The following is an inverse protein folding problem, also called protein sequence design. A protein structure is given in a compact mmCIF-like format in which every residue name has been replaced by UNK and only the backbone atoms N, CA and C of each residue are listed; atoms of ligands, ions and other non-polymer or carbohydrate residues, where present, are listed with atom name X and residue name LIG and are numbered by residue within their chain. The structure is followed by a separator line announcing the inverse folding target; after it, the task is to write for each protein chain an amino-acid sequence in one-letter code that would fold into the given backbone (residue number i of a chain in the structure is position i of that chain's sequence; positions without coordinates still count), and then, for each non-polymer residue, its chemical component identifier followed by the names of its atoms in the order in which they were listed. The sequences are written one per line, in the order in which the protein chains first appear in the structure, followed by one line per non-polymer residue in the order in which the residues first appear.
data_IF_623334002266
#
_entry.id   IF_623334002266
#
_cell.length_a   1.000
_cell.length_b   1.000
_cell.length_c   1.000
_cell.angle_alpha   90.00
_cell.angle_beta   90.00
_cell.angle_gamma   90.00
#
_symmetry.space_group_name_H-M   'P 1'
#
loop_
_entity.id
_entity.type
_entity.pdbx_description
1 polymer ?
#
# COMPACT_ATOMS: atom_id res chain seq x y z
N UNK A 1 0.00 7.53 5.34
CA UNK A 1 -0.22 6.62 5.45
C UNK A 1 -1.96 6.63 6.95
N UNK A 2 -2.77 6.74 6.22
CA UNK A 2 -3.65 6.47 6.95
C UNK A 2 -5.00 5.29 7.19
N UNK A 3 -5.49 5.48 7.99
CA UNK A 3 -6.36 3.53 7.85
C UNK A 3 -7.99 3.78 8.37
N UNK A 4 -9.02 3.37 8.07
CA UNK A 4 -9.87 2.55 8.73
C UNK A 4 -10.85 1.52 7.46
N UNK A 5 -10.75 0.15 8.00
CA UNK A 5 -11.70 -0.99 7.68
C UNK A 5 -12.99 -0.82 7.09
N UNK A 6 -13.05 -1.63 6.10
CA UNK A 6 -14.36 -2.34 5.64
C UNK A 6 -14.76 -3.69 5.02
N UNK A 7 -15.79 -4.37 5.32
CA UNK A 7 -16.19 -5.77 5.13
C UNK A 7 -15.99 -6.20 3.57
N UNK A 8 -16.03 -7.42 3.79
CA UNK A 8 -16.12 -8.56 2.65
C UNK A 8 -17.29 -8.40 2.08
N UNK A 9 -17.25 -8.44 0.30
CA UNK A 9 -18.50 -8.73 -0.41
C UNK A 9 -18.31 -9.73 -0.99
N UNK A 10 -19.78 -11.02 -1.00
CA UNK A 10 -19.96 -11.95 -1.69
C UNK A 10 -20.61 -12.02 -2.59
N UNK A 11 -20.30 -12.66 -4.11
CA UNK A 11 -20.58 -12.43 -5.10
C UNK A 11 -21.74 -13.91 -5.64
N UNK A 12 -22.70 -13.32 -6.13
CA UNK A 12 -23.88 -14.24 -6.61
C UNK A 12 -23.19 -14.83 -7.97
N UNK A 13 -24.06 -16.14 -8.22
CA UNK A 13 -23.92 -16.31 -9.68
C UNK A 13 -25.50 -16.64 -10.22
N UNK A 14 -25.45 -16.70 -11.64
CA UNK A 14 -26.59 -16.50 -12.48
C UNK A 14 -27.58 -18.26 -12.56
N UNK A 15 -28.93 -17.95 -12.68
CA UNK A 15 -29.56 -19.63 -12.85
C UNK A 15 -30.13 -19.64 -13.91
N UNK A 16 -30.06 -20.55 -15.03
CA UNK A 16 -30.44 -20.75 -15.88
C UNK A 16 -32.10 -20.83 -15.85
N UNK A 17 -32.95 -20.19 -16.98
CA UNK A 17 -34.06 -20.73 -17.20
C UNK A 17 -34.79 -21.72 -17.68
N UNK A 18 -36.19 -22.27 -18.08
CA UNK A 18 -36.80 -23.11 -18.71
C UNK A 18 -37.87 -22.68 -18.79
N UNK A 19 -39.08 -22.59 -19.45
CA UNK A 19 -40.08 -22.19 -19.53
C UNK A 19 -41.43 -22.86 -18.97
N UNK A 20 -42.55 -22.57 -18.46
CA UNK A 20 -43.78 -23.00 -18.36
C UNK A 20 -44.65 -23.96 -17.57
N UNK A 21 -45.47 -23.87 -16.69
CA UNK A 21 -46.49 -24.39 -16.26
C UNK A 21 -47.13 -23.06 -15.41
N UNK A 22 -48.65 -22.70 -16.52
CA UNK A 22 -49.26 -22.14 -15.75
C UNK A 22 -51.12 -22.71 -14.83
N UNK A 23 -50.54 -22.44 -13.49
CA UNK A 23 -51.86 -22.74 -12.40
C UNK A 23 -52.19 -21.80 -12.14
N UNK A 24 -53.68 -21.33 -11.64
CA UNK A 24 -54.62 -20.85 -11.78
C UNK A 24 -53.93 -20.03 -10.37
N UNK A 25 -53.08 -18.98 -9.67
CA UNK A 25 -52.95 -18.54 -8.50
C UNK A 25 -53.60 -16.77 -8.83
N UNK A 26 -54.69 -16.26 -7.98
CA UNK A 26 -55.53 -15.51 -8.03
C UNK A 26 -56.32 -14.89 -7.12
N UNK A 27 -55.87 -15.79 -5.60
CA UNK A 27 -56.39 -15.22 -3.88
C UNK A 27 -55.02 -15.14 -3.17
N UNK A 28 -54.37 -15.02 -3.60
CA UNK A 28 -53.09 -15.00 -2.48
C UNK A 28 -51.95 -13.46 -2.73
N UNK A 29 -52.31 -12.78 -3.85
CA UNK A 29 -51.38 -11.52 -4.27
C UNK A 29 -52.43 -10.17 -3.75
N UNK A 30 -53.03 -9.96 -2.39
CA UNK A 30 -52.84 -9.01 -1.61
C UNK A 30 -52.47 -8.95 -0.38
N UNK A 31 -51.84 -10.63 -0.10
CA UNK A 31 -51.70 -10.92 1.42
C UNK A 31 -50.33 -10.44 1.05
N UNK A 32 -49.49 -10.76 -0.19
CA UNK A 32 -47.85 -11.00 -0.71
C UNK A 32 -47.97 -9.33 -0.68
N UNK A 33 -48.59 -8.55 -1.68
CA UNK A 33 -48.20 -7.28 -1.35
C UNK A 33 -47.96 -6.49 0.03
N UNK A 34 -48.99 -6.78 0.69
CA UNK A 34 -49.06 -5.99 2.03
C UNK A 34 -47.57 -6.86 3.04
N UNK A 35 -47.16 -7.63 2.88
CA UNK A 35 -46.17 -8.61 3.28
C UNK A 35 -44.93 -8.17 2.71
N UNK A 36 -45.23 -7.25 1.68
CA UNK A 36 -43.77 -7.24 0.88
C UNK A 36 -43.55 -5.85 1.68
N UNK A 37 -44.43 -5.16 1.50
CA UNK A 37 -44.53 -3.45 1.95
C UNK A 37 -43.77 -3.15 2.96
N UNK A 38 -44.66 -4.12 4.10
CA UNK A 38 -43.94 -4.04 5.20
C UNK A 38 -42.51 -4.71 5.67
N UNK A 39 -41.66 -5.36 4.81
CA UNK A 39 -40.36 -6.12 4.40
C UNK A 39 -39.88 -4.25 4.13
N UNK A 40 -40.11 -4.10 3.32
CA UNK A 40 -39.24 -2.92 2.58
C UNK A 40 -39.62 -1.36 3.54
N UNK A 41 -40.60 -1.48 4.58
CA UNK A 41 -40.41 -0.07 5.16
C UNK A 41 -39.53 -0.34 5.89
N UNK A 42 -39.67 -2.20 6.81
CA UNK A 42 -38.71 -2.20 8.17
C UNK A 42 -37.27 -2.33 7.44
N UNK A 43 -37.18 -2.62 6.12
CA UNK A 43 -35.18 -2.31 6.37
C UNK A 43 -34.99 -1.20 5.46
N UNK A 44 -35.74 -0.52 4.89
CA UNK A 44 -35.67 1.13 5.09
C UNK A 44 -35.32 2.04 5.88
N UNK A 45 -36.24 1.59 6.98
CA UNK A 45 -35.81 2.18 8.46
C UNK A 45 -34.49 1.65 8.67
N UNK A 46 -34.02 0.54 9.09
CA UNK A 46 -32.79 -0.06 9.69
C UNK A 46 -31.88 0.43 9.03
N UNK A 47 -31.66 0.69 7.60
CA UNK A 47 -31.00 1.41 6.44
C UNK A 47 -30.37 2.43 7.09
N UNK A 48 -31.41 3.51 7.28
CA UNK A 48 -31.41 5.35 7.70
C UNK A 48 -30.73 4.83 9.17
N UNK A 49 -31.45 4.15 9.99
CA UNK A 49 -31.07 4.37 11.55
C UNK A 49 -29.23 3.75 11.93
N UNK A 50 -29.25 2.80 11.04
CA UNK A 50 -27.71 2.19 10.84
C UNK A 50 -26.58 2.85 9.97
N UNK A 51 -27.21 4.18 8.75
CA UNK A 51 -26.25 4.75 8.31
C UNK A 51 -26.09 6.35 9.34
N UNK A 52 -27.61 6.73 10.10
CA UNK A 52 -26.97 7.88 11.01
C UNK A 52 -26.17 7.04 12.18
N UNK A 53 -26.46 6.06 12.83
CA UNK A 53 -25.36 5.74 13.64
C UNK A 53 -24.05 5.29 13.11
N UNK A 54 -23.78 5.07 11.50
CA UNK A 54 -22.49 5.29 11.40
C UNK A 54 -22.01 6.07 11.08
N UNK A 55 -22.97 8.02 10.61
CA UNK A 55 -22.51 8.97 10.52
C UNK A 55 -22.18 9.63 12.05
N UNK A 56 -23.06 9.36 13.06
CA UNK A 56 -22.46 9.71 14.39
C UNK A 56 -21.20 9.25 15.15
N UNK A 57 -20.74 7.88 14.79
CA UNK A 57 -19.74 7.26 15.18
C UNK A 57 -18.33 7.97 14.00
N UNK A 58 -18.53 8.10 12.71
CA UNK A 58 -17.64 8.36 12.24
C UNK A 58 -17.13 10.33 12.17
N UNK A 59 -18.27 10.75 13.12
CA UNK A 59 -18.07 12.28 13.49
C UNK A 59 -17.26 12.61 14.66
N UNK A 60 -17.12 11.00 15.47
CA UNK A 60 -16.57 11.52 16.48
C UNK A 60 -15.43 10.32 16.48
N UNK A 61 -14.69 9.88 15.18
CA UNK A 61 -13.92 9.51 14.91
C UNK A 61 -13.35 10.87 14.59
N UNK A 62 -12.27 11.35 15.55
CA UNK A 62 -10.84 11.90 15.62
C UNK A 62 -10.12 11.06 14.65
N UNK A 63 -9.83 11.44 13.37
CA UNK A 63 -7.88 10.76 13.06
C UNK A 63 -7.54 11.26 13.98
N UNK A 64 -7.02 10.34 14.73
CA UNK A 64 -5.74 9.88 15.46
C UNK A 64 -4.93 9.91 14.28
N UNK A 65 -4.13 10.82 13.68
CA UNK A 65 -3.27 10.35 12.74
C UNK A 65 -1.67 9.63 14.13
N UNK A 66 -1.51 8.58 14.07
CA UNK A 66 -0.73 7.88 15.04
C UNK A 66 0.44 9.04 15.22
N UNK A 67 0.39 9.46 16.27
CA UNK A 67 1.91 10.12 16.53
C UNK A 67 3.02 9.16 16.41
N UNK A 68 3.58 9.37 15.41
CA UNK A 68 4.80 8.53 15.41
C UNK A 68 5.33 8.06 17.05
N UNK A 69 5.59 7.12 17.52
CA UNK A 69 5.79 6.93 18.60
C UNK A 69 7.50 7.81 18.48
N UNK A 70 7.50 9.15 19.40
CA UNK A 70 8.77 10.10 19.88
C UNK A 70 9.88 9.24 20.28
N UNK A 71 9.74 7.96 20.68
CA UNK A 71 10.94 6.94 21.31
C UNK A 71 11.43 6.65 20.23
N UNK A 72 12.32 8.22 19.81
CA UNK A 72 13.74 7.40 18.94
C UNK A 72 14.22 6.51 19.82
N UNK A 73 13.82 5.30 20.04
CA UNK A 73 14.86 4.08 21.31
C UNK A 73 15.77 4.24 20.93
N UNK A 74 16.85 4.95 21.72
CA UNK A 74 18.38 4.84 21.58
C UNK A 74 18.74 3.67 21.19
N UNK A 75 19.63 3.43 19.88
CA UNK A 75 20.13 2.53 19.46
C UNK A 75 20.51 1.36 20.48
N UNK A 76 20.65 1.79 21.82
CA UNK A 76 21.49 1.05 22.93
C UNK A 76 20.75 0.14 23.74
N UNK A 77 18.97 0.56 23.76
CA UNK A 77 18.48 0.15 23.79
C UNK A 77 17.83 -1.45 23.62
N UNK A 78 18.38 -2.25 22.36
CA UNK A 78 18.34 -3.25 21.55
C UNK A 78 19.41 -4.22 21.46
N UNK A 79 19.09 -5.20 21.72
CA UNK A 79 20.73 -6.28 21.01
C UNK A 79 20.94 -6.54 20.05
N UNK A 80 19.59 -6.67 19.26
CA UNK A 80 19.46 -6.74 17.74
C UNK A 80 19.50 -8.69 17.25
N UNK A 81 19.54 -9.11 18.61
CA UNK A 81 19.49 -10.71 18.83
C UNK A 81 18.16 -11.16 18.56
N UNK A 82 17.49 -12.07 17.60
CA UNK A 82 15.73 -12.65 17.68
C UNK A 82 15.23 -11.57 17.15
N UNK A 83 14.39 -11.58 18.08
CA UNK A 83 13.47 -10.28 18.30
C UNK A 83 13.45 -9.54 18.67
N UNK A 84 14.84 -9.03 19.20
CA UNK A 84 15.29 -7.80 20.31
C UNK A 84 15.35 -6.49 19.37
N UNK A 85 14.21 -6.15 18.47
CA UNK A 85 15.32 -5.15 17.35
C UNK A 85 13.39 -4.17 17.48
N UNK A 86 14.01 -2.81 17.30
CA UNK A 86 12.85 -1.83 16.97
C UNK A 86 12.19 -2.46 15.45
N UNK A 87 10.84 -2.19 15.75
CA UNK A 87 9.48 -2.32 14.56
C UNK A 87 9.90 -1.68 13.72
N UNK A 88 10.23 -0.16 14.02
CA UNK A 88 10.70 0.85 13.26
C UNK A 88 11.82 1.35 13.19
N UNK A 89 11.67 1.74 11.82
CA UNK A 89 13.95 2.30 11.61
C UNK A 89 14.26 3.39 12.79
N UNK A 90 15.29 3.68 13.26
CA UNK A 90 15.55 4.49 13.84
C UNK A 90 15.80 5.79 13.53
N UNK A 91 15.01 6.51 12.93
CA UNK A 91 15.34 7.68 12.19
C UNK A 91 13.83 8.57 12.58
N UNK A 92 14.07 10.17 13.04
CA UNK A 92 13.57 10.96 12.92
C UNK A 92 12.52 11.18 11.70
N UNK A 93 10.95 10.78 11.61
CA UNK A 93 10.38 11.33 10.46
C UNK A 93 9.13 11.80 10.82
N UNK A 94 9.30 13.18 12.06
CA UNK A 94 8.18 14.03 12.79
C UNK A 94 8.69 15.40 11.87
N UNK A 95 8.97 15.25 10.47
CA UNK A 95 8.98 16.33 9.59
C UNK A 95 8.27 15.68 8.79
N UNK A 96 6.80 16.66 8.61
CA UNK A 96 5.98 15.93 7.45
C UNK A 96 6.57 16.68 6.29
N UNK A 97 6.45 16.12 4.82
CA UNK A 97 7.04 17.39 3.93
C UNK A 97 5.48 17.33 2.72
N UNK A 98 5.44 18.10 2.14
CA UNK A 98 4.41 18.28 0.98
C UNK A 98 5.15 17.44 -0.44
N UNK A 99 4.59 16.39 -1.01
CA UNK A 99 4.65 15.90 -2.80
C UNK A 99 3.51 16.55 -3.48
N UNK A 100 3.62 16.92 -4.35
CA UNK A 100 2.63 16.76 -5.75
C UNK A 100 2.73 15.42 -6.38
N UNK A 101 1.99 14.69 -6.95
CA UNK A 101 1.84 13.95 -7.92
C UNK A 101 1.81 15.08 -9.06
N UNK A 102 2.78 14.41 -10.34
CA UNK A 102 2.94 14.63 -11.71
C UNK A 102 2.86 13.08 -12.35
N UNK A 103 2.06 13.51 -13.53
CA UNK A 103 2.29 12.62 -14.99
C UNK A 103 4.03 12.88 -15.21
N UNK A 104 4.60 11.36 -14.85
CA UNK A 104 5.77 11.18 -15.64
C UNK A 104 5.87 11.23 -16.57
N UNK A 105 7.09 11.26 -17.24
CA UNK A 105 7.70 10.60 -18.62
C UNK A 105 8.83 9.57 -17.94
N UNK A 106 9.36 9.77 -16.73
CA UNK A 106 9.93 8.51 -16.51
C UNK A 106 9.34 7.12 -15.82
N UNK A 107 9.88 5.94 -15.75
CA UNK A 107 9.57 4.94 -15.02
C UNK A 107 8.87 4.08 -16.37
N UNK A 108 9.02 4.30 -17.44
CA UNK A 108 8.15 3.54 -18.61
C UNK A 108 8.77 2.34 -18.83
N UNK A 109 7.95 1.89 -19.81
CA UNK A 109 7.76 0.52 -19.38
C UNK A 109 9.05 -0.57 -20.58
N UNK A 110 9.21 -0.11 -21.77
CA UNK A 110 10.08 -0.65 -22.68
C UNK A 110 11.05 0.45 -23.61
N UNK A 111 10.84 2.08 -22.56
CA UNK A 111 11.97 2.60 -23.64
C UNK A 111 13.22 2.28 -22.92
N UNK A 112 14.06 3.37 -24.03
CA UNK A 112 15.96 3.07 -23.69
C UNK A 112 16.44 3.33 -22.22
N UNK A 113 15.45 4.15 -21.24
CA UNK A 113 15.83 5.12 -19.94
C UNK A 113 14.84 3.47 -18.74
N UNK A 114 14.07 3.21 -19.14
CA UNK A 114 13.39 2.33 -18.27
C UNK A 114 13.83 1.69 -17.46
N UNK A 115 15.37 0.74 -17.62
CA UNK A 115 15.18 -0.24 -17.09
C UNK A 115 16.27 0.31 -15.85
N UNK A 116 17.22 1.67 -16.38
CA UNK A 116 18.08 2.21 -15.87
C UNK A 116 17.01 2.91 -14.46
N UNK A 117 16.15 3.73 -15.05
CA UNK A 117 15.16 4.36 -13.96
C UNK A 117 14.28 3.11 -13.19
N UNK A 118 13.79 2.49 -13.45
CA UNK A 118 13.38 1.51 -12.51
C UNK A 118 14.89 0.57 -11.64
N UNK A 119 15.84 0.91 -11.94
CA UNK A 119 16.73 0.26 -11.18
C UNK A 119 17.53 0.95 -10.08
N UNK A 120 17.31 2.67 -10.17
CA UNK A 120 17.71 3.41 -9.04
C UNK A 120 16.78 3.95 -8.44
N UNK A 121 15.50 3.24 -8.63
CA UNK A 121 14.87 3.03 -7.46
C UNK A 121 14.72 3.07 -6.26
N UNK A 122 16.21 1.59 -6.09
CA UNK A 122 16.74 1.14 -4.74
C UNK A 122 18.01 1.86 -4.64
N UNK A 123 17.50 2.27 -2.99
CA UNK A 123 18.61 3.04 -2.31
C UNK A 123 20.00 2.28 -2.48
N UNK A 124 21.04 3.12 -2.18
CA UNK A 124 22.48 2.26 -2.01
C UNK A 124 22.31 1.65 -0.70
N UNK A 125 23.03 0.12 -1.04
CA UNK A 125 22.86 -0.82 -0.68
C UNK A 125 21.95 -2.51 -0.59
N UNK A 126 21.42 -1.72 -1.72
CA UNK A 126 19.86 -2.58 -2.26
C UNK A 126 19.13 -2.46 -1.42
N UNK A 127 18.61 -1.36 -0.56
CA UNK A 127 17.75 -1.28 0.20
C UNK A 127 18.14 -2.01 1.78
N UNK A 128 19.33 -2.90 2.06
CA UNK A 128 19.21 -3.32 3.04
C UNK A 128 20.06 -2.08 4.01
N UNK A 129 19.39 -2.10 4.97
CA UNK A 129 20.28 -1.03 6.48
C UNK A 129 21.02 -2.40 7.58
N UNK A 130 22.26 -1.57 8.15
CA UNK A 130 22.94 -2.63 9.19
C UNK A 130 22.77 -1.84 10.50
N UNK A 131 22.06 -2.86 11.52
CA UNK A 131 21.59 -2.59 12.81
C UNK A 131 22.44 -3.19 13.80
N UNK A 132 22.87 -2.56 14.67
CA UNK A 132 23.49 -2.88 15.98
C UNK A 132 24.51 -3.27 16.02
N UNK A 133 25.59 -3.65 17.23
CA UNK A 133 26.87 -4.10 17.52
C UNK A 133 27.80 -5.04 16.49
N UNK A 134 27.02 -5.92 15.67
CA UNK A 134 27.01 -6.59 14.98
C UNK A 134 27.05 -6.57 13.05
N UNK A 135 26.61 -5.48 13.20
CA UNK A 135 25.72 -4.94 11.81
C UNK A 135 24.45 -6.11 11.04
N UNK A 136 23.70 -6.19 11.83
CA UNK A 136 22.58 -7.21 11.47
C UNK A 136 21.79 -6.50 10.43
N UNK A 137 21.65 -6.69 9.66
CA UNK A 137 20.96 -6.71 7.79
C UNK A 137 19.43 -6.81 8.55
N UNK A 138 18.56 -5.47 8.30
CA UNK A 138 17.40 -5.28 7.89
C UNK A 138 17.12 -4.86 6.38
N UNK A 139 15.70 -5.12 6.28
CA UNK A 139 15.05 -4.43 5.06
C UNK A 139 14.16 -3.62 4.90
N UNK A 140 14.10 -1.97 5.36
CA UNK A 140 13.25 -1.41 5.45
C UNK A 140 11.84 -1.43 4.64
N UNK A 141 10.50 -1.56 5.14
CA UNK A 141 9.34 -1.89 4.85
C UNK A 141 9.02 -0.91 3.39
N UNK A 142 9.56 0.30 3.55
CA UNK A 142 9.11 1.44 2.18
C UNK A 142 9.90 1.45 1.19
N UNK A 143 10.63 0.40 1.17
CA UNK A 143 11.48 0.17 -0.18
C UNK A 143 10.61 -1.38 -0.73
N UNK A 144 9.54 -1.80 -0.01
CA UNK A 144 9.52 -3.07 -0.58
C UNK A 144 8.47 -3.46 -1.31
N UNK A 145 7.43 -1.85 -1.65
CA UNK A 145 6.58 -1.63 -2.90
C UNK A 145 7.35 -1.67 -3.79
N UNK A 146 8.72 -0.54 -3.92
CA UNK A 146 9.14 -0.09 -4.98
C UNK A 146 10.07 -1.50 -5.61
N UNK A 147 9.93 -2.60 -4.42
CA UNK A 147 11.36 -3.72 -5.14
C UNK A 147 10.03 -4.14 -6.03
N UNK A 148 8.79 -4.75 -5.19
CA UNK A 148 7.94 -5.25 -6.05
C UNK A 148 7.30 -4.76 -7.61
N UNK A 149 7.35 -3.54 -7.35
CA UNK A 149 6.81 -2.72 -8.77
C UNK A 149 8.09 -3.30 -9.97
N UNK A 150 9.41 -3.09 -9.53
CA UNK A 150 10.65 -3.15 -10.47
C UNK A 150 10.86 -4.77 -10.83
N UNK A 151 10.08 -5.77 -10.04
CA UNK A 151 10.19 -7.05 -10.37
C UNK A 151 8.73 -7.17 -11.51
N UNK A 152 7.56 -6.50 -10.54
CA UNK A 152 6.85 -6.78 -11.65
C UNK A 152 6.91 -5.81 -13.48
N UNK A 153 7.61 -4.80 -13.23
CA UNK A 153 8.10 -3.95 -14.54
C UNK A 153 8.92 -5.55 -15.51
N UNK A 154 9.85 -6.20 -14.26
CA UNK A 154 11.13 -6.57 -15.42
C UNK A 154 10.24 -8.10 -16.02
N UNK A 155 9.21 -8.82 -15.45
CA UNK A 155 8.31 -9.76 -15.85
C UNK A 155 7.39 -9.19 -16.87
N UNK A 156 6.99 -8.05 -16.82
CA UNK A 156 6.27 -7.63 -18.04
C UNK A 156 7.21 -7.34 -19.46
N UNK A 157 8.39 -6.62 -19.16
CA UNK A 157 9.16 -6.34 -20.18
C UNK A 157 10.09 -8.01 -20.59
N UNK A 158 10.71 -8.23 -19.90
CA UNK A 158 11.31 -9.97 -19.90
C UNK A 158 10.69 -10.81 -19.72
N UNK A 159 10.04 -11.66 -20.92
CA UNK A 159 9.28 -12.55 -20.59
C UNK A 159 9.73 -13.92 -20.29
N UNK A 160 11.11 -14.16 -19.60
CA UNK A 160 12.00 -15.12 -19.37
C UNK A 160 12.02 -15.66 -17.92
N UNK A 161 11.94 -16.73 -17.95
CA UNK A 161 12.28 -17.65 -16.70
C UNK A 161 11.64 -16.93 -15.06
N UNK A 162 10.34 -15.86 -15.17
CA UNK A 162 9.90 -15.39 -13.78
C UNK A 162 9.83 -16.25 -12.76
N UNK A 163 10.13 -16.06 -12.00
CA UNK A 163 9.92 -16.57 -10.63
C UNK A 163 8.31 -16.49 -10.19
N UNK A 164 7.59 -17.60 -10.67
CA UNK A 164 6.34 -17.33 -10.43
C UNK A 164 6.33 -17.24 -8.57
N UNK A 165 6.52 -17.84 -7.82
CA UNK A 165 6.35 -17.76 -6.35
C UNK A 165 6.59 -16.33 -6.13
N UNK A 166 7.83 -15.79 -6.55
CA UNK A 166 7.65 -14.45 -6.24
C UNK A 166 7.11 -13.62 -6.83
N UNK A 167 6.64 -13.39 -8.02
CA UNK A 167 5.43 -12.51 -8.62
C UNK A 167 4.11 -12.71 -7.49
N UNK A 168 4.15 -14.02 -7.45
CA UNK A 168 2.53 -13.87 -6.50
C UNK A 168 2.42 -13.14 -4.91
N UNK A 169 4.03 -13.92 -4.53
CA UNK A 169 4.57 -13.11 -3.48
C UNK A 169 4.32 -11.33 -3.17
N UNK A 170 4.69 -10.68 -4.43
CA UNK A 170 4.54 -9.13 -4.94
C UNK A 170 3.45 -8.68 -5.11
N UNK A 171 2.61 -9.88 -5.85
CA UNK A 171 1.42 -9.21 -5.78
C UNK A 171 0.03 -9.45 -4.72
N UNK A 172 0.54 -10.14 -3.72
CA UNK A 172 -0.08 -9.92 -2.93
C UNK A 172 0.25 -9.08 -1.69
N UNK A 173 2.06 -8.76 -1.44
CA UNK A 173 1.96 -7.68 -0.98
C UNK A 173 1.52 -6.55 -1.13
N UNK A 174 1.59 -6.24 -2.68
CA UNK A 174 0.98 -4.68 -3.24
C UNK A 174 -0.45 -4.79 -2.91
N UNK A 175 -1.21 -5.91 -2.97
CA UNK A 175 -2.50 -6.09 -2.72
C UNK A 175 -2.68 -5.53 -1.54
N UNK A 176 -1.72 -6.28 -0.29
CA UNK A 176 -1.77 -5.58 1.19
C UNK A 176 -1.81 -4.40 1.59
N UNK A 177 -0.57 -3.72 0.72
CA UNK A 177 0.17 -2.41 1.62
C UNK A 177 -1.55 -1.72 0.88
N UNK A 178 -1.92 -1.75 -0.74
CA UNK A 178 -2.85 -0.76 -1.28
C UNK A 178 -4.33 -1.19 0.13
N UNK A 179 -4.38 -2.48 0.30
CA UNK A 179 -5.52 -2.27 1.66
C UNK A 179 -5.37 -1.54 2.63
N UNK A 180 -3.84 -1.25 3.36
CA UNK A 180 -3.77 -0.93 4.35
C UNK A 180 -3.71 0.22 4.08
N UNK A 181 -2.96 0.99 3.65
CA UNK A 181 -1.98 2.12 3.51
C UNK A 181 -2.45 2.93 2.39
N UNK A 182 -3.10 2.96 1.55
CA UNK A 182 -3.42 3.53 -0.04
C UNK A 182 -3.79 5.13 1.10
N UNK A 183 -3.37 6.22 0.13
CA UNK A 183 -4.32 7.43 0.67
C UNK A 183 -5.45 7.91 -0.54
N UNK A 184 -6.84 8.08 0.52
CA UNK A 184 -7.91 8.07 0.07
C UNK A 184 -8.12 9.62 -0.42
N UNK A 185 -7.19 10.27 -0.80
CA UNK A 185 -7.32 11.92 -1.14
C UNK A 185 -8.01 11.86 -2.48
N UNK A 186 -8.83 12.24 -3.23
CA UNK A 186 -9.46 12.42 -4.10
C UNK A 186 -8.79 13.01 -5.45
N UNK A 187 -8.36 12.61 -6.21
CA UNK A 187 -7.55 13.18 -7.16
C UNK A 187 -8.56 14.73 -8.22
N UNK A 188 -8.07 15.75 -8.54
CA UNK A 188 -8.54 16.81 -8.84
C UNK A 188 -9.22 16.80 -10.15
N UNK A 189 -9.92 17.20 -10.80
CA UNK A 189 -10.66 17.31 -11.89
C UNK A 189 -11.72 15.90 -12.45
N UNK A 190 -11.86 16.40 -13.48
CA UNK A 190 -12.86 14.72 -14.11
C UNK A 190 -11.58 14.18 -15.33
N UNK A 191 -11.12 12.78 -14.81
CA UNK A 191 -10.40 12.33 -15.29
C UNK A 191 -10.90 11.57 -16.75
N UNK A 192 -12.07 11.96 -16.82
CA UNK A 192 -12.60 11.32 -18.70
C UNK A 192 -12.47 12.56 -19.39
N UNK A 193 -12.36 13.86 -18.92
CA UNK A 193 -11.71 15.21 -19.97
C UNK A 193 -10.62 15.58 -19.71
N UNK A 194 -9.92 15.46 -18.84
CA UNK A 194 -8.56 15.69 -18.31
C UNK A 194 -7.46 15.18 -19.59
N UNK A 195 -6.83 16.36 -20.05
CA UNK A 195 -5.09 15.89 -20.86
C UNK A 195 -4.38 15.94 -20.29
N UNK A 196 -3.98 14.29 -19.81
CA UNK A 196 -2.29 14.33 -18.65
C UNK A 196 -1.45 14.86 -19.48
N UNK A 197 -1.31 15.27 -20.56
CA UNK A 197 -0.16 16.15 -21.30
C UNK A 197 -0.22 17.59 -20.70
N UNK A 198 -0.92 18.25 -21.08
CA UNK A 198 -1.26 19.56 -20.51
C UNK A 198 -1.48 19.89 -19.01
N UNK A 199 -1.82 19.00 -18.54
CA UNK A 199 -2.53 19.33 -16.97
C UNK A 199 -1.74 18.26 -16.09
N UNK A 200 -0.60 18.10 -16.29
CA UNK A 200 0.04 17.18 -15.87
C UNK A 200 0.06 16.95 -14.03
N UNK A 201 -0.21 18.44 -13.32
CA UNK A 201 -0.41 18.57 -12.05
C UNK A 201 -1.21 17.54 -11.28
N UNK A 202 -1.06 16.42 -10.33
CA UNK A 202 -2.37 16.04 -9.28
C UNK A 202 -2.49 16.44 -8.13
N UNK A 203 -2.89 15.43 -7.25
CA UNK A 203 -2.98 16.38 -5.79
C UNK A 203 -1.76 16.19 -5.07
N UNK A 204 -1.60 17.36 -4.47
CA UNK A 204 -0.62 17.39 -3.42
C UNK A 204 -0.83 17.00 -2.10
N UNK A 205 -0.20 15.72 -1.66
CA UNK A 205 -0.27 15.01 -0.34
C UNK A 205 1.10 15.50 0.63
N UNK A 206 0.46 14.95 2.08
CA UNK A 206 1.38 15.26 3.20
C UNK A 206 1.65 14.03 3.30
N UNK A 207 3.05 13.92 3.37
CA UNK A 207 3.81 12.86 3.47
C UNK A 207 4.69 12.77 4.65
N UNK A 208 5.30 11.78 5.42
CA UNK A 208 6.50 11.61 6.03
C UNK A 208 7.65 12.27 4.70
N UNK A 209 8.56 12.65 5.45
CA UNK A 209 10.24 12.67 5.00
C UNK A 209 10.65 11.75 4.92
N UNK A 210 10.15 11.17 3.51
CA UNK A 210 11.04 10.18 3.03
C UNK A 210 12.46 9.97 2.71
N UNK A 211 13.26 11.26 2.74
CA UNK A 211 14.31 11.70 2.24
C UNK A 211 14.90 11.09 3.30
N UNK A 212 14.83 11.41 4.72
CA UNK A 212 15.47 10.90 5.53
C UNK A 212 15.82 9.69 5.66
N UNK A 213 14.69 8.95 5.45
CA UNK A 213 15.26 7.06 4.70
C UNK A 213 16.53 6.84 4.09
N UNK A 214 16.46 7.77 2.41
CA UNK A 214 17.37 7.44 1.83
C UNK A 214 19.01 8.01 2.73
N UNK A 215 19.11 8.87 3.51
CA UNK A 215 19.87 9.77 3.47
C UNK A 215 20.54 8.80 4.75
N UNK A 216 19.83 7.97 5.72
CA UNK A 216 20.14 6.71 6.54
C UNK A 216 20.79 5.61 5.92
N UNK A 217 20.33 5.54 4.67
CA UNK A 217 20.68 4.26 3.91
C UNK A 217 21.98 4.47 3.23
N UNK A 218 22.10 5.66 2.55
CA UNK A 218 23.41 6.21 2.22
C UNK A 218 24.65 6.04 3.32
N UNK A 219 24.42 6.59 4.60
CA UNK A 219 25.01 6.91 5.80
C UNK A 219 25.74 5.77 6.71
N UNK A 220 24.20 4.47 6.56
CA UNK A 220 24.70 3.08 6.95
C UNK A 220 25.68 2.72 5.91
N UNK A 221 25.24 2.54 4.29
CA UNK A 221 26.28 1.50 3.61
C UNK A 221 27.42 2.04 3.08
N UNK A 222 27.88 3.45 3.84
CA UNK A 222 29.36 3.81 3.95
C UNK A 222 29.70 3.53 5.18
N UNK A 223 28.90 3.88 6.34
CA UNK A 223 29.64 2.82 7.54
C UNK A 223 29.65 1.53 7.60
N UNK A 224 28.72 0.32 6.91
CA UNK A 224 29.20 -0.66 6.11
C UNK A 224 30.11 -0.81 5.92
N UNK A 225 30.47 -0.59 4.71
CA UNK A 225 32.41 -0.24 3.72
C UNK A 225 33.41 -0.53 4.68
N UNK A 226 33.07 0.56 5.54
CA UNK A 226 34.50 0.83 6.60
C UNK A 226 34.21 -0.57 8.11
N UNK A 227 32.88 -0.65 8.41
CA UNK A 227 32.79 -1.67 9.32
C UNK A 227 33.64 -3.34 8.27
N UNK A 228 33.51 -3.45 7.11
CA UNK A 228 33.96 -4.73 6.23
C UNK A 228 35.48 -4.65 6.45
N UNK A 229 35.95 -3.22 5.93
CA UNK A 229 37.43 -3.47 5.66
C UNK A 229 38.29 -3.32 6.81
N UNK A 230 37.55 -2.74 8.05
CA UNK A 230 38.35 -3.30 9.33
C UNK A 230 38.50 -4.56 10.09
N UNK A 231 37.82 -5.48 9.44
CA UNK A 231 37.65 -6.76 9.61
C UNK A 231 38.13 -7.71 8.66
N UNK A 232 38.51 -7.32 7.74
CA UNK A 232 39.16 -7.92 6.43
C UNK A 232 37.76 -9.06 5.67
N UNK A 233 36.31 -8.60 5.74
CA UNK A 233 35.43 -9.09 5.37
C UNK A 233 35.32 -8.66 3.84
N UNK A 234 36.48 -8.81 2.97
CA UNK A 234 36.54 -8.27 1.24
C UNK A 234 36.12 -9.64 0.62
N UNK A 235 35.26 -9.78 -0.05
CA UNK A 235 34.64 -10.80 -0.82
C UNK A 235 34.47 -10.37 -1.62
N UNK A 236 34.71 -11.13 -2.81
CA UNK A 236 34.90 -10.48 -4.17
C UNK A 236 33.92 -11.43 -5.11
N UNK A 237 32.76 -10.29 -4.88
CA UNK A 237 31.04 -10.94 -5.87
C UNK A 237 30.66 -10.14 -6.13
N UNK A 238 30.45 -9.42 -7.32
CA UNK A 238 29.07 -8.54 -8.08
C UNK A 238 27.94 -9.31 -8.00
N UNK A 239 27.10 -9.08 -6.92
CA UNK A 239 25.86 -9.27 -7.30
C UNK A 239 24.96 -7.72 -7.80
#
# INVERSE_FOLDING_TARGET
MCVLLYRLCHRLRPHHHHPNRIHPVMKSWKSYESMSALAFTTLSIISIVFSYSLSLVARDIKFVMAHPSTDIGSSNHYTYEGSDYPNTLPVNLDHPVQTVMEESVHYGLDDDAARDEWEYTSPFGAAFIRLGPDARMFYPDMFHPMHCLRYVHGVLVEVEESNVNHLEHCLNYLRRITLCHIDLTLEPGDFVTRNFTSDAVGQTHICRDWKTVYDAMEADWVSWLRYRSERDMIDVSPQ
#
